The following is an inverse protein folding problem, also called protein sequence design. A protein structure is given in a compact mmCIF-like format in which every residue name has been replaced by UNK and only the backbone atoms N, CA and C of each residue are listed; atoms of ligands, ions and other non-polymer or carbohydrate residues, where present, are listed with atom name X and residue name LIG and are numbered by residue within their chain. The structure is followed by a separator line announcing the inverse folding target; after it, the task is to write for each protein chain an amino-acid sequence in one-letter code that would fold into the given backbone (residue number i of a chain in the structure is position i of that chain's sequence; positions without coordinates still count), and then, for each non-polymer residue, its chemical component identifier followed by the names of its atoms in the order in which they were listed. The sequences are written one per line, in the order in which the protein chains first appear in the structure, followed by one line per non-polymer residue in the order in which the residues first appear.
data_IF_071463396640
#
_entry.id   IF_071463396640
#
_cell.length_a   1.000
_cell.length_b   1.000
_cell.length_c   1.000
_cell.angle_alpha   90.00
_cell.angle_beta   90.00
_cell.angle_gamma   90.00
#
_symmetry.space_group_name_H-M   'P 1'
#
loop_
_entity.id
_entity.type
_entity.pdbx_description
1 polymer ?
#
# COMPACT_ATOMS: atom_id res chain seq x y z
N UNK A 1 0.21 1.17 22.38
CA UNK A 1 -0.51 1.93 23.51
C UNK A 1 -1.10 2.85 22.96
N UNK A 2 -2.55 2.84 23.03
CA UNK A 2 -3.25 4.36 22.48
C UNK A 2 -4.03 5.21 23.64
N UNK A 3 -3.78 6.43 23.62
CA UNK A 3 -4.00 7.36 24.42
C UNK A 3 -5.59 7.29 24.59
N UNK A 4 -5.88 7.02 25.46
CA UNK A 4 -7.46 7.02 25.75
C UNK A 4 -9.01 7.84 25.29
N UNK A 5 -8.26 9.21 25.30
CA UNK A 5 -8.61 10.36 25.21
C UNK A 5 -8.96 10.93 23.63
N UNK A 6 -7.71 10.64 22.85
CA UNK A 6 -7.21 11.49 21.33
C UNK A 6 -6.66 10.25 20.59
N UNK A 7 -7.32 8.81 20.74
CA UNK A 7 -6.47 7.35 19.89
C UNK A 7 -5.21 7.97 19.29
N UNK A 8 -4.82 8.26 19.92
CA UNK A 8 -3.30 8.66 19.79
C UNK A 8 -2.10 7.64 19.82
N UNK A 9 -1.65 7.24 18.70
CA UNK A 9 -0.99 5.48 19.16
C UNK A 9 0.59 6.07 19.29
N UNK A 10 0.99 5.53 20.50
CA UNK A 10 2.59 5.20 20.28
C UNK A 10 3.18 3.83 20.45
N UNK A 11 4.09 3.51 19.00
CA UNK A 11 4.42 2.49 19.07
C UNK A 11 6.25 2.42 19.55
N UNK A 12 6.23 1.37 20.39
CA UNK A 12 8.22 1.55 21.25
C UNK A 12 8.80 0.43 20.65
N UNK A 13 9.58 0.37 19.97
CA UNK A 13 10.56 -0.80 19.07
C UNK A 13 11.81 -0.87 19.45
N UNK A 14 11.60 -2.20 19.84
CA UNK A 14 13.33 -3.19 20.06
C UNK A 14 13.56 -3.79 19.44
N UNK A 15 14.54 -3.72 18.23
CA UNK A 15 14.28 -4.44 16.92
C UNK A 15 14.98 -5.64 17.42
N UNK A 16 15.60 -6.12 18.63
CA UNK A 16 16.18 -7.74 18.54
C UNK A 16 16.82 -7.98 17.42
N UNK A 17 16.38 -9.44 17.50
CA UNK A 17 16.50 -10.64 16.26
C UNK A 17 16.10 -10.20 14.89
N UNK A 18 14.69 -9.19 15.03
CA UNK A 18 14.83 -8.84 13.76
C UNK A 18 15.76 -7.96 12.93
N UNK A 19 16.49 -7.42 13.91
CA UNK A 19 17.61 -6.58 13.18
C UNK A 19 18.72 -7.36 12.88
N UNK A 20 18.56 -8.61 12.64
CA UNK A 20 20.11 -9.75 12.33
C UNK A 20 19.81 -10.28 10.95
N UNK A 21 17.70 -10.04 10.81
CA UNK A 21 17.47 -10.51 8.94
C UNK A 21 18.40 -9.78 8.24
N UNK A 22 18.97 -10.95 7.15
CA UNK A 22 19.67 -10.56 5.99
C UNK A 22 19.71 -11.32 4.70
N UNK A 23 20.24 -11.04 4.35
CA UNK A 23 20.46 -12.25 2.40
C UNK A 23 20.35 -13.55 2.50
N UNK A 24 21.14 -13.77 3.36
CA UNK A 24 21.74 -15.37 3.79
C UNK A 24 20.68 -15.86 4.51
N UNK A 25 19.55 -15.45 4.86
CA UNK A 25 18.56 -16.42 5.25
C UNK A 25 17.47 -16.54 4.24
N UNK A 26 17.40 -16.15 3.23
CA UNK A 26 16.26 -16.18 2.14
C UNK A 26 16.87 -17.24 1.48
N UNK A 27 16.13 -18.15 1.15
CA UNK A 27 16.29 -19.58 0.40
C UNK A 27 14.73 -19.72 -0.94
N UNK A 28 15.35 -19.09 -2.17
CA UNK A 28 13.83 -19.15 -3.06
C UNK A 28 13.65 -20.55 -3.83
N UNK A 29 15.14 -21.27 -3.57
CA UNK A 29 15.26 -22.67 -4.51
C UNK A 29 14.29 -23.66 -3.73
N UNK A 30 14.15 -23.29 -2.60
CA UNK A 30 13.23 -25.03 -1.65
C UNK A 30 11.73 -24.63 -1.77
N UNK A 31 11.06 -23.29 -2.37
CA UNK A 31 9.65 -23.29 -2.58
C UNK A 31 9.02 -22.72 -3.49
N UNK A 32 7.43 -23.21 -3.10
CA UNK A 32 6.62 -23.39 -4.31
C UNK A 32 5.36 -22.18 -4.14
N UNK A 33 5.89 -21.53 -3.19
CA UNK A 33 5.00 -20.00 -2.65
C UNK A 33 5.16 -19.21 -4.40
N UNK A 34 3.98 -18.61 -4.78
CA UNK A 34 3.68 -17.07 -5.93
C UNK A 34 4.23 -16.12 -5.04
N UNK A 35 3.77 -15.43 -3.98
CA UNK A 35 4.19 -14.17 -3.22
C UNK A 35 5.16 -14.40 -2.03
N UNK A 36 5.82 -13.21 -2.34
CA UNK A 36 6.92 -13.11 -1.63
C UNK A 36 6.53 -11.75 -0.99
N UNK A 37 6.07 -11.85 0.15
CA UNK A 37 5.88 -10.44 1.24
C UNK A 37 7.63 -10.26 2.23
N UNK A 38 7.77 -8.79 2.17
CA UNK A 38 9.17 -7.93 2.73
C UNK A 38 8.52 -7.16 3.64
N UNK A 39 8.39 -7.46 4.62
CA UNK A 39 8.29 -5.22 5.22
C UNK A 39 7.98 -5.49 6.70
N UNK A 40 7.88 -4.53 7.11
CA UNK A 40 7.60 -2.90 6.68
C UNK A 40 9.59 -2.85 6.47
N UNK A 41 9.69 -2.64 5.31
CA UNK A 41 11.12 -2.58 4.95
C UNK A 41 11.92 -1.96 5.48
N UNK A 42 11.73 -0.63 6.01
CA UNK A 42 12.23 0.19 6.77
C UNK A 42 12.39 0.27 7.78
N UNK A 43 11.77 -1.11 8.91
CA UNK A 43 12.40 -1.49 9.89
C UNK A 43 13.65 -2.58 10.14
N UNK A 44 13.81 -3.35 8.75
CA UNK A 44 14.91 -4.12 8.53
C UNK A 44 16.57 -3.88 8.56
N UNK A 45 16.74 -3.44 9.78
CA UNK A 45 18.10 -2.70 9.81
C UNK A 45 19.21 -3.51 8.82
N UNK A 46 19.89 -4.34 8.71
CA UNK A 46 20.71 -5.11 8.19
C UNK A 46 20.55 -5.21 6.35
N UNK A 47 19.18 -5.58 6.22
CA UNK A 47 18.44 -5.57 4.62
C UNK A 47 18.48 -3.78 4.20
N UNK A 48 18.41 -2.95 5.07
CA UNK A 48 18.29 -1.39 4.96
C UNK A 48 20.09 -1.25 4.43
N UNK A 49 20.62 -1.64 5.25
CA UNK A 49 22.33 -1.55 4.65
C UNK A 49 22.75 -1.33 3.06
N UNK A 50 23.18 -0.43 2.67
CA UNK A 50 23.86 -0.04 1.52
C UNK A 50 24.79 -0.87 1.80
N UNK A 51 24.97 -1.55 0.28
CA UNK A 51 26.85 -2.05 0.25
C UNK A 51 27.15 -1.29 -0.91
N UNK A 52 28.65 -0.88 -0.65
CA UNK A 52 29.46 0.02 -0.58
C UNK A 52 29.50 -0.19 -2.89
N UNK A 53 29.83 -1.64 -3.17
CA UNK A 53 29.76 -1.65 -4.38
C UNK A 53 29.03 -1.18 -5.59
N UNK A 54 27.68 -1.51 -5.07
CA UNK A 54 26.53 -1.51 -6.16
C UNK A 54 25.73 -0.32 -6.15
N UNK A 55 25.81 0.36 -4.49
CA UNK A 55 24.59 1.93 -3.76
C UNK A 55 23.60 0.47 -3.80
N UNK A 56 23.34 -0.60 -3.75
CA UNK A 56 22.06 -1.31 -3.27
C UNK A 56 22.09 -1.40 -1.85
N UNK A 57 20.79 -1.80 -1.98
CA UNK A 57 20.45 -2.44 -0.33
C UNK A 57 20.38 -4.01 -0.54
N UNK A 58 20.68 -4.37 0.66
CA UNK A 58 20.52 -5.94 0.92
C UNK A 58 19.29 -6.49 0.59
N UNK A 59 17.96 -5.31 1.13
CA UNK A 59 16.73 -5.91 0.72
C UNK A 59 16.66 -5.99 -0.38
N UNK A 60 16.73 -5.04 -1.52
CA UNK A 60 16.78 -5.10 -3.04
C UNK A 60 17.22 -6.20 -3.78
N UNK A 61 18.47 -7.08 -3.38
CA UNK A 61 19.03 -8.36 -3.41
C UNK A 61 18.44 -8.98 -3.10
N UNK A 62 17.95 -9.39 -1.81
CA UNK A 62 16.73 -10.47 -1.99
C UNK A 62 15.51 -10.36 -2.49
N UNK A 63 14.72 -8.94 -3.18
CA UNK A 63 13.41 -9.04 -3.54
C UNK A 63 13.88 -9.79 -5.11
N UNK A 64 15.32 -9.01 -5.61
CA UNK A 64 15.77 -9.57 -7.03
C UNK A 64 15.77 -11.00 -6.92
N UNK A 65 16.23 -11.58 -5.70
CA UNK A 65 16.21 -12.70 -6.20
C UNK A 65 15.27 -13.63 -6.04
N UNK A 66 13.89 -13.23 -5.07
CA UNK A 66 12.64 -13.79 -5.12
C UNK A 66 12.05 -13.89 -6.85
N UNK A 67 12.12 -13.00 -7.26
CA UNK A 67 11.93 -12.55 -8.72
C UNK A 67 12.65 -13.40 -9.93
N UNK A 68 13.90 -13.70 -9.56
CA UNK A 68 14.57 -14.87 -10.82
C UNK A 68 14.10 -16.09 -9.91
N UNK A 69 13.43 -16.40 -8.52
CA UNK A 69 13.17 -18.11 -8.87
C UNK A 69 11.39 -18.05 -9.23
N UNK A 70 10.72 -17.18 -9.53
CA UNK A 70 9.51 -16.63 -10.34
C UNK A 70 8.41 -16.21 -8.85
N UNK A 71 8.90 -15.81 -8.28
CA UNK A 71 7.68 -14.91 -7.15
C UNK A 71 7.72 -13.46 -7.46
N UNK A 72 6.34 -13.35 -7.02
CA UNK A 72 6.12 -11.48 -7.24
C UNK A 72 6.20 -11.52 -6.04
N UNK A 73 6.98 -9.83 -6.04
CA UNK A 73 7.44 -9.51 -4.63
C UNK A 73 6.26 -8.44 -3.87
N UNK A 74 6.23 -8.46 -2.70
CA UNK A 74 5.07 -7.76 -2.01
C UNK A 74 5.70 -6.86 -1.02
N UNK A 75 5.65 -5.25 -0.83
CA UNK A 75 6.39 -4.75 0.29
C UNK A 75 5.10 -3.72 0.46
N UNK A 76 5.75 -3.39 1.73
CA UNK A 76 5.17 -2.35 2.84
C UNK A 76 6.27 -1.82 3.27
N UNK A 77 6.18 -0.50 3.73
CA UNK A 77 6.82 0.86 4.65
C UNK A 77 6.13 0.99 5.46
N UNK A 78 7.24 1.63 6.43
CA UNK A 78 6.59 2.00 7.79
C UNK A 78 7.42 3.51 7.93
N UNK A 79 6.37 4.05 8.45
CA UNK A 79 6.93 5.58 8.84
C UNK A 79 7.97 5.56 9.98
N UNK A 80 8.78 5.70 9.99
CA UNK A 80 9.95 5.88 11.01
C UNK A 80 11.19 6.91 10.85
N UNK A 81 11.89 6.82 12.05
CA UNK A 81 13.34 7.97 11.55
C UNK A 81 14.33 7.49 11.40
N UNK A 82 14.57 7.36 9.67
CA UNK A 82 15.43 6.91 9.12
C UNK A 82 15.96 8.16 8.13
N UNK A 83 16.90 8.63 8.29
CA UNK A 83 17.20 9.38 7.45
C UNK A 83 17.10 9.10 5.97
N UNK A 84 17.81 7.88 5.98
CA UNK A 84 18.00 7.63 4.68
C UNK A 84 16.49 6.81 3.93
N UNK A 85 15.26 6.85 4.38
CA UNK A 85 14.34 6.14 3.83
C UNK A 85 14.07 6.63 2.28
N UNK A 86 14.15 7.75 1.77
CA UNK A 86 14.33 7.94 0.50
C UNK A 86 15.00 7.07 -0.35
N UNK A 87 16.34 7.17 0.22
CA UNK A 87 17.33 6.15 -0.10
C UNK A 87 17.09 4.58 -0.53
N UNK A 88 16.53 4.20 0.97
CA UNK A 88 16.90 3.01 0.51
C UNK A 88 14.86 1.94 -0.25
N UNK A 89 14.22 3.22 -0.15
CA UNK A 89 12.66 3.16 -0.54
C UNK A 89 13.52 2.75 -2.33
N UNK A 90 13.82 4.10 -2.76
CA UNK A 90 14.27 3.83 -4.35
C UNK A 90 15.44 2.40 -4.79
N UNK A 91 16.15 2.25 -3.42
CA UNK A 91 17.05 1.35 -4.30
C UNK A 91 16.12 -0.29 -4.31
N UNK A 92 14.58 -0.89 -3.93
CA UNK A 92 14.18 -1.46 -3.87
C UNK A 92 13.40 -1.28 -4.85
N UNK A 93 12.83 -0.21 -4.96
CA UNK A 93 11.13 -0.12 -6.43
C UNK A 93 11.57 -1.30 -7.64
N UNK A 94 12.71 -1.16 -8.09
CA UNK A 94 12.61 -1.75 -9.35
C UNK A 94 12.40 -3.37 -9.27
N UNK A 95 12.61 -3.69 -7.88
CA UNK A 95 12.23 -4.86 -7.67
C UNK A 95 11.23 -5.22 -6.91
N UNK A 96 9.99 -4.23 -6.47
CA UNK A 96 8.87 -4.51 -6.39
C UNK A 96 8.11 -5.02 -7.28
N UNK A 97 6.90 -5.82 -7.41
CA UNK A 97 5.62 -6.20 -8.44
C UNK A 97 4.93 -5.38 -7.61
N UNK A 98 4.10 -5.16 -5.87
CA UNK A 98 3.29 -5.27 -5.51
C UNK A 98 3.65 -3.88 -4.34
N UNK A 99 3.46 -2.63 -4.57
CA UNK A 99 3.80 -1.54 -3.33
C UNK A 99 2.57 -1.38 -3.15
N UNK A 100 2.47 -1.43 -1.32
CA UNK A 100 1.70 -0.93 -0.47
C UNK A 100 1.79 -0.32 0.18
N UNK A 101 1.58 1.21 0.68
CA UNK A 101 1.67 2.41 1.41
C UNK A 101 0.57 2.73 1.65
N UNK A 102 0.54 3.73 2.79
CA UNK A 102 0.11 4.74 3.07
C UNK A 102 0.25 5.73 2.86
N UNK A 103 -0.46 7.40 2.17
CA UNK A 103 -0.09 8.69 1.84
C UNK A 103 1.24 9.29 3.09
N UNK A 104 1.65 8.87 3.63
CA UNK A 104 2.66 9.40 4.62
C UNK A 104 3.58 8.93 4.30
N UNK A 105 3.57 7.78 4.19
CA UNK A 105 4.60 6.58 3.42
C UNK A 105 5.47 6.99 2.11
N UNK A 106 4.40 7.16 1.19
CA UNK A 106 4.75 7.56 -0.36
C UNK A 106 5.49 8.94 -0.39
N UNK A 107 5.16 9.93 0.50
CA UNK A 107 5.53 11.24 0.45
C UNK A 107 6.91 11.46 1.22
N UNK A 108 6.98 10.42 2.12
CA UNK A 108 8.68 10.24 2.64
C UNK A 108 9.59 9.67 1.53
N UNK A 109 9.16 8.63 0.54
CA UNK A 109 10.03 8.37 -0.84
C UNK A 109 10.68 9.46 -1.49
N UNK A 110 9.55 10.80 -1.68
CA UNK A 110 9.78 11.78 -2.58
C UNK A 110 10.22 12.82 -1.74
N UNK A 111 10.41 13.22 0.23
CA UNK A 111 11.12 13.69 0.83
C UNK A 111 9.76 15.44 0.33
N UNK A 112 8.34 14.33 0.36
CA UNK A 112 7.54 15.16 0.57
C UNK A 112 5.96 15.19 1.66
N UNK A 113 5.81 16.39 2.30
CA UNK A 113 4.78 16.10 3.01
C UNK A 113 3.23 16.23 1.94
N UNK A 114 2.57 14.96 1.80
CA UNK A 114 1.24 14.20 1.41
C UNK A 114 0.09 14.49 2.25
N UNK A 115 -1.19 15.52 1.90
CA UNK A 115 -2.16 15.45 2.47
C UNK A 115 -3.29 14.43 2.33
N UNK A 116 -4.46 13.59 2.73
CA UNK A 116 -5.30 12.63 1.90
C UNK A 116 -6.20 13.61 1.26
N UNK A 117 -6.20 14.33 1.26
CA UNK A 117 -7.61 15.47 0.92
C UNK A 117 -6.96 15.59 -0.48
N UNK A 118 -5.89 15.34 -1.24
CA UNK A 118 -5.41 15.80 -2.21
C UNK A 118 -5.01 14.64 -3.30
N UNK A 119 -5.87 13.92 -3.50
CA UNK A 119 -5.78 12.88 -4.88
C UNK A 119 -5.71 12.56 -5.89
N UNK A 120 -5.29 14.52 -6.60
CA UNK A 120 -4.99 14.35 -7.74
C UNK A 120 -2.94 14.11 -7.27
N UNK A 121 -2.63 14.73 -6.65
CA UNK A 121 -1.18 14.04 -5.97
C UNK A 121 -0.70 12.98 -5.55
N UNK A 122 -1.85 12.46 -4.69
CA UNK A 122 -1.90 10.54 -4.36
C UNK A 122 -1.07 9.88 -5.61
N UNK A 123 -2.33 10.56 -7.16
CA UNK A 123 -2.12 9.79 -7.98
C UNK A 123 -0.44 10.04 -8.99
N UNK A 124 -0.41 11.28 -8.68
CA UNK A 124 0.84 11.87 -9.51
C UNK A 124 2.31 10.88 -9.02
N UNK A 125 1.92 10.77 -7.51
CA UNK A 125 2.68 10.43 -6.86
C UNK A 125 2.71 8.50 -7.13
N UNK A 126 1.92 7.98 -7.11
CA UNK A 126 1.08 6.52 -7.70
C UNK A 126 2.31 6.09 -9.01
N UNK A 127 2.16 7.13 -9.93
CA UNK A 127 2.30 7.07 -11.24
C UNK A 127 3.97 7.43 -11.03
N UNK A 128 4.55 8.46 -10.44
CA UNK A 128 6.65 8.57 -10.48
C UNK A 128 7.05 6.98 -9.37
N UNK A 129 5.90 6.55 -8.82
CA UNK A 129 6.28 5.49 -7.79
C UNK A 129 6.85 4.40 -9.14
N UNK A 130 5.32 4.06 -9.97
CA UNK A 130 5.78 3.20 -11.21
C UNK A 130 6.44 3.74 -11.87
N UNK A 131 7.14 4.94 -12.41
CA UNK A 131 8.16 5.40 -13.32
C UNK A 131 9.43 4.81 -12.86
N UNK A 132 9.91 5.01 -11.29
CA UNK A 132 10.94 4.53 -10.89
C UNK A 132 11.13 3.25 -10.67
N UNK A 133 10.53 2.26 -11.08
CA UNK A 133 10.58 0.54 -11.72
C UNK A 133 9.70 0.01 -10.51
N UNK A 134 8.25 -0.12 -9.67
CA UNK A 134 7.59 -0.94 -9.30
C UNK A 134 6.91 -1.71 -10.56
N UNK A 135 7.21 -3.14 -10.76
CA UNK A 135 6.82 -3.42 -11.62
C UNK A 135 5.32 -3.52 -12.14
N UNK A 136 4.43 -4.25 -10.78
CA UNK A 136 3.03 -4.46 -11.49
C UNK A 136 2.07 -3.36 -10.97
N UNK A 137 1.66 -3.03 -9.51
CA UNK A 137 1.37 -2.14 -8.75
C UNK A 137 1.73 -1.33 -7.78
N UNK A 138 0.74 -0.12 -7.86
CA UNK A 138 1.08 0.69 -6.64
C UNK A 138 -0.36 1.16 -6.07
N UNK A 139 -0.29 0.49 -4.50
CA UNK A 139 -1.77 0.86 -3.74
C UNK A 139 -0.98 1.83 -2.35
N UNK A 140 -1.61 2.64 -3.12
CA UNK A 140 -1.59 4.55 -1.47
C UNK A 140 -2.68 4.53 -1.16
N UNK A 141 -2.83 3.75 0.31
CA UNK A 141 -4.17 4.03 0.82
C UNK A 141 -4.14 5.36 2.01
N UNK A 142 -4.71 5.69 2.04
CA UNK A 142 -5.74 7.35 2.59
C UNK A 142 -6.90 7.00 3.75
N UNK A 143 -7.13 8.02 4.35
CA UNK A 143 -8.28 8.01 5.65
C UNK A 143 -9.94 7.63 4.94
N UNK A 144 -9.85 8.48 3.02
CA UNK A 144 -10.57 8.21 3.13
C UNK A 144 -11.42 7.50 2.27
N UNK A 145 -9.95 6.66 2.06
CA UNK A 145 -9.74 4.84 0.73
C UNK A 145 -8.88 5.33 0.30
N UNK A 146 -8.52 4.04 -0.97
CA UNK A 146 -7.52 4.22 -1.67
C UNK A 146 -7.14 4.39 -3.20
N UNK A 147 -6.04 4.28 -3.99
CA UNK A 147 -5.87 4.36 -5.30
C UNK A 147 -4.84 3.32 -5.56
N UNK A 148 -5.41 2.63 -6.26
CA UNK A 148 -4.34 1.89 -7.14
C UNK A 148 -4.27 1.67 -8.52
N UNK A 149 -2.68 2.15 -9.04
CA UNK A 149 -2.15 2.53 -10.04
C UNK A 149 -1.35 1.01 -10.58
N UNK A 150 -1.76 0.77 -11.70
CA UNK A 150 -1.15 -0.37 -12.73
C UNK A 150 0.04 0.15 -13.15
N UNK A 151 1.02 -0.85 -13.91
CA UNK A 151 2.11 -0.31 -14.30
C UNK A 151 1.84 0.01 -15.69
N UNK A 152 0.87 -0.67 -16.67
CA UNK A 152 0.15 0.03 -17.50
C UNK A 152 -1.10 1.25 -17.52
N UNK A 153 -0.79 1.85 -16.05
CA UNK A 153 -1.37 3.24 -15.72
C UNK A 153 -2.73 3.60 -15.62
N UNK A 154 -3.66 2.11 -15.58
CA UNK A 154 -4.92 1.93 -15.19
C UNK A 154 -4.68 2.35 -13.64
N UNK A 155 -5.78 3.24 -13.39
CA UNK A 155 -6.80 3.47 -12.17
C UNK A 155 -7.64 3.17 -11.35
N UNK A 156 -7.52 2.93 -10.60
CA UNK A 156 -8.72 2.34 -9.70
C UNK A 156 -8.97 3.19 -8.27
N UNK A 157 -9.55 3.43 -7.87
CA UNK A 157 -10.55 3.92 -6.66
C UNK A 157 -11.09 3.09 -5.66
N UNK A 158 -11.10 3.06 -4.54
CA UNK A 158 -12.02 2.36 -3.32
C UNK A 158 -11.96 3.34 -2.37
N UNK A 159 -13.17 3.93 -1.97
CA UNK A 159 -13.91 4.65 -0.69
C UNK A 159 -13.43 3.35 0.69
N UNK A 160 -13.25 4.27 1.63
CA UNK A 160 -13.42 3.70 3.33
C UNK A 160 -14.42 3.12 3.02
N UNK A 161 -14.72 2.17 4.39
CA UNK A 161 -16.18 1.67 4.79
C UNK A 161 -16.50 2.51 5.87
N UNK A 162 -17.68 2.93 6.64
CA UNK A 162 -18.10 3.87 7.70
C UNK A 162 -18.07 3.11 8.48
N UNK A 163 -16.88 3.10 9.88
CA UNK A 163 -17.18 2.29 10.79
C UNK A 163 -18.23 2.46 11.75
N UNK A 164 -18.66 1.60 12.77
CA UNK A 164 -19.56 2.01 14.00
C UNK A 164 -18.88 2.74 14.92
N UNK A 165 -19.57 3.98 15.41
CA UNK A 165 -19.15 4.94 16.28
C UNK A 165 -17.78 4.12 17.64
N UNK A 166 -19.06 2.91 18.12
CA UNK A 166 -18.30 1.95 18.81
C UNK A 166 -16.69 1.21 18.21
N UNK A 167 -16.40 1.63 17.33
CA UNK A 167 -15.31 0.71 16.99
C UNK A 167 -13.93 1.27 17.53
N UNK A 168 -13.44 0.39 18.98
CA UNK A 168 -12.56 0.57 19.58
C UNK A 168 -11.14 -0.46 18.99
N UNK A 169 -10.76 0.28 17.69
CA UNK A 169 -9.47 -0.57 17.17
C UNK A 169 -9.32 -0.21 15.41
N UNK A 170 -8.49 1.08 15.06
CA UNK A 170 -7.71 0.53 14.12
C UNK A 170 -6.90 -0.41 13.64
N UNK A 171 -6.58 -1.90 13.51
CA UNK A 171 -5.64 -2.45 13.05
C UNK A 171 -4.98 -2.14 11.67
N UNK A 172 -3.93 -2.59 11.54
CA UNK A 172 -2.90 -2.39 10.38
C UNK A 172 -3.62 -2.00 8.80
N UNK A 173 -3.99 -1.41 8.95
CA UNK A 173 -4.70 -1.34 7.34
C UNK A 173 -4.35 -1.23 6.08
N UNK A 174 -3.56 -1.50 5.89
CA UNK A 174 -2.04 -2.17 4.80
C UNK A 174 -1.83 -3.32 4.21
N UNK A 175 -1.99 -4.28 5.30
CA UNK A 175 -2.16 -5.72 4.96
C UNK A 175 -3.82 -6.42 4.26
N UNK A 176 -4.62 -5.77 4.73
CA UNK A 176 -5.73 -5.78 4.43
C UNK A 176 -6.07 -5.31 3.01
N UNK A 177 -5.67 -4.19 2.31
CA UNK A 177 -5.82 -3.74 1.09
C UNK A 177 -4.88 -4.26 -0.03
N UNK A 178 -3.72 -4.56 0.96
CA UNK A 178 -2.90 -5.71 0.08
C UNK A 178 -3.29 -7.32 -0.71
N UNK A 179 -3.78 -7.92 0.33
CA UNK A 179 -4.50 -9.23 0.04
C UNK A 179 -5.81 -8.82 -1.14
N UNK A 180 -6.43 -7.93 -0.70
CA UNK A 180 -7.60 -7.49 -1.60
C UNK A 180 -7.61 -7.19 -3.34
N UNK A 181 -5.90 -6.66 -3.19
CA UNK A 181 -5.44 -5.65 -4.46
C UNK A 181 -5.21 -7.01 -5.12
N UNK A 182 -4.25 -7.39 -4.84
CA UNK A 182 -3.30 -8.82 -5.56
C UNK A 182 -4.32 -9.96 -6.00
N UNK A 183 -5.99 -10.08 -5.90
CA UNK A 183 -6.96 -10.67 -6.46
C UNK A 183 -7.40 -10.22 -7.29
N UNK A 184 -7.43 -8.80 -7.50
CA UNK A 184 -8.06 -7.93 -8.19
C UNK A 184 -7.25 -7.90 -9.67
N UNK A 185 -6.13 -8.07 -9.50
CA UNK A 185 -5.03 -7.73 -10.95
C UNK A 185 -5.09 -8.63 -11.42
N UNK A 186 -4.99 -9.96 -10.90
CA UNK A 186 -4.90 -11.13 -11.94
C UNK A 186 -6.76 -11.85 -12.01
N UNK A 187 -7.88 -11.30 -11.52
CA UNK A 187 -9.16 -11.15 -12.37
C UNK A 187 -9.58 -10.54 -13.53
N UNK A 188 -9.23 -9.53 -13.46
CA UNK A 188 -9.47 -8.10 -14.48
C UNK A 188 -8.64 -7.11 -15.00
N UNK A 189 -7.80 -7.64 -16.46
CA UNK A 189 -7.32 -6.77 -16.73
C UNK A 189 -7.31 -6.05 -17.93
N UNK A 190 -8.23 -5.63 -17.98
CA UNK A 190 -9.13 -4.51 -18.68
C UNK A 190 -10.21 -3.74 -18.39
N UNK A 191 -10.35 -3.52 -16.91
CA UNK A 191 -11.42 -2.54 -16.66
C UNK A 191 -11.36 -0.99 -16.81
N UNK A 192 -12.10 -0.32 -17.75
CA UNK A 192 -11.96 1.16 -17.86
C UNK A 192 -12.32 1.60 -16.33
N UNK A 193 -11.42 2.75 -16.88
CA UNK A 193 -11.12 3.80 -15.27
C UNK A 193 -12.49 4.44 -14.68
N UNK A 194 -13.79 4.15 -15.70
CA UNK A 194 -14.97 4.69 -15.43
C UNK A 194 -16.09 3.30 -14.80
N UNK A 195 -15.16 2.32 -14.83
CA UNK A 195 -16.15 0.77 -14.51
C UNK A 195 -15.83 0.42 -12.92
N UNK A 196 -15.90 1.66 -12.42
CA UNK A 196 -15.65 1.04 -10.51
C UNK A 196 -16.44 1.89 -9.70
N UNK A 197 -17.47 2.02 -10.14
CA UNK A 197 -18.90 2.63 -9.41
C UNK A 197 -19.91 1.79 -9.27
N UNK A 198 -20.50 0.78 -9.60
CA UNK A 198 -21.51 -0.49 -8.75
C UNK A 198 -20.93 -1.07 -7.63
N UNK A 199 -21.72 -0.94 -6.54
CA UNK A 199 -20.93 -2.01 -5.34
C UNK A 199 -20.67 -3.47 -5.96
N UNK A 200 -19.33 -3.48 -6.02
CA UNK A 200 -18.81 -4.48 -5.76
C UNK A 200 -18.73 -5.68 -5.65
N UNK A 201 -18.89 -6.67 -5.63
CA UNK A 201 -19.25 -8.08 -4.81
C UNK A 201 -18.48 -8.25 -3.98
N UNK A 202 -16.94 -7.60 -3.45
CA UNK A 202 -15.88 -7.37 -2.99
C UNK A 202 -16.12 -6.63 -1.73
N UNK A 203 -16.66 -5.69 -2.11
CA UNK A 203 -17.34 -4.32 -1.06
C UNK A 203 -18.21 -4.91 -0.17
N UNK A 204 -19.41 -5.71 -1.04
CA UNK A 204 -20.31 -6.46 -0.47
C UNK A 204 -19.70 -7.33 0.82
N UNK A 205 -18.71 -8.32 0.21
CA UNK A 205 -18.16 -9.41 0.90
C UNK A 205 -17.47 -8.81 2.35
N UNK A 206 -16.54 -7.82 2.13
CA UNK A 206 -16.07 -6.80 3.36
C UNK A 206 -17.04 -6.29 4.07
N UNK A 207 -17.94 -5.82 4.01
CA UNK A 207 -19.03 -5.46 4.80
C UNK A 207 -19.73 -6.29 5.37
N UNK A 208 -20.24 -7.54 4.46
CA UNK A 208 -20.79 -8.80 5.98
C UNK A 208 -19.77 -9.28 6.55
N UNK A 209 -18.96 -9.49 6.12
CA UNK A 209 -17.27 -10.12 7.27
C UNK A 209 -17.12 -9.51 8.17
N UNK A 210 -17.12 -7.84 7.97
CA UNK A 210 -17.30 -6.44 9.11
C UNK A 210 -18.47 -6.77 9.79
N UNK A 211 -19.74 -7.17 8.93
CA UNK A 211 -21.15 -7.50 10.19
C UNK A 211 -20.79 -8.67 11.38
N UNK A 212 -20.21 -9.70 10.64
CA UNK A 212 -20.08 -10.90 11.14
C UNK A 212 -18.73 -10.50 12.57
N UNK A 213 -17.97 -9.62 12.40
CA UNK A 213 -17.12 -9.24 13.40
C UNK A 213 -17.89 -8.32 14.74
N UNK A 214 -18.92 -7.55 14.73
CA UNK A 214 -19.47 -7.42 15.52
C UNK A 214 -20.55 -7.75 16.06
N UNK A 215 -21.03 -7.62 17.08
CA UNK A 215 -22.24 -7.34 17.86
C UNK A 215 -23.50 -7.28 16.88
N UNK A 216 -24.51 -7.45 17.06
CA UNK A 216 -25.69 -7.20 16.56
C UNK A 216 -26.57 -6.16 16.65
N UNK A 217 -25.80 -5.52 17.34
CA UNK A 217 -26.47 -4.24 17.72
C UNK A 217 -25.88 -2.81 17.42
N UNK A 218 -24.22 -3.53 16.95
CA UNK A 218 -23.48 -2.22 15.71
C UNK A 218 -23.67 -2.49 14.38
N UNK A 219 -23.88 -3.75 14.46
CA UNK A 219 -24.30 -4.05 12.46
C UNK A 219 -24.70 -3.64 11.54
N UNK A 220 -25.93 -2.71 12.11
CA UNK A 220 -26.58 -1.57 11.11
C UNK A 220 -26.08 -0.14 10.85
N UNK A 221 -24.63 -0.13 11.55
CA UNK A 221 -23.93 1.32 11.34
C UNK A 221 -22.67 0.60 10.32
N UNK A 222 -22.26 -0.57 10.17
CA UNK A 222 -21.58 -0.75 9.47
C UNK A 222 -22.04 -0.86 7.96
N UNK A 223 -21.40 -0.57 6.81
CA UNK A 223 -21.43 -0.34 5.78
C UNK A 223 -22.20 0.24 4.63
N UNK A 224 -21.81 1.65 4.76
CA UNK A 224 -22.00 2.37 3.78
C UNK A 224 -20.67 2.43 3.33
N UNK A 225 -20.24 1.98 2.29
CA UNK A 225 -18.92 2.89 1.73
C UNK A 225 -19.17 4.29 1.25
N UNK A 226 -18.10 4.91 1.69
CA UNK A 226 -18.15 6.24 1.80
C UNK A 226 -18.10 7.17 0.60
N UNK A 227 -18.64 6.70 -0.10
CA UNK A 227 -18.96 7.18 -1.74
C UNK A 227 -19.08 8.54 -1.64
N UNK A 228 -19.38 9.35 -0.82
CA UNK A 228 -19.72 10.88 -0.45
C UNK A 228 -18.53 11.67 -0.48
N UNK A 229 -17.12 10.96 -0.30
CA UNK A 229 -16.46 11.66 0.08
C UNK A 229 -14.93 11.58 -0.98
N UNK A 230 -14.95 10.43 -1.94
CA UNK A 230 -14.16 10.30 -2.80
C UNK A 230 -14.68 11.35 -3.56
N UNK A 231 -14.44 13.00 -3.57
CA UNK A 231 -14.89 13.43 -4.68
C UNK A 231 -14.56 12.92 -5.79
N UNK A 232 -14.58 12.46 -6.88
CA UNK A 232 -14.61 12.70 -8.14
C UNK A 232 -14.60 13.75 -9.17
N UNK A 233 -15.30 14.75 -8.64
CA UNK A 233 -15.42 15.64 -9.42
C UNK A 233 -14.47 16.84 -9.62
N UNK A 234 -13.34 16.54 -8.73
CA UNK A 234 -11.61 17.06 -9.01
C UNK A 234 -11.31 16.33 -9.83
N UNK A 235 -11.82 14.99 -10.42
CA UNK A 235 -11.06 14.44 -10.93
C UNK A 235 -11.53 15.27 -12.42
N UNK A 236 -12.21 15.73 -12.81
CA UNK A 236 -12.85 16.28 -13.75
C UNK A 236 -12.47 17.37 -14.66
N UNK A 237 -11.34 17.74 -14.13
CA UNK A 237 -10.44 18.16 -15.02
C UNK A 237 -9.18 18.19 -15.96
N UNK A 238 -9.73 17.28 -17.19
CA UNK A 238 -8.88 17.35 -18.68
C UNK A 238 -9.58 17.15 -19.57
N UNK A 239 -10.64 17.14 -19.60
CA UNK A 239 -11.60 17.32 -21.23
C UNK A 239 -11.25 18.66 -21.46
N UNK A 240 -10.12 18.69 -22.60
CA UNK A 240 -10.32 19.63 -23.38
C UNK A 240 -9.28 21.12 -23.01
N UNK A 241 -8.44 21.31 -23.37
CA UNK A 241 -7.46 22.68 -24.06
C UNK A 241 -7.22 22.34 -25.02
N UNK A 242 -7.78 22.28 -26.28
CA UNK A 242 -7.44 22.15 -27.60
C UNK A 242 -6.16 23.32 -27.32
N UNK A 243 -4.99 22.80 -28.56
CA UNK A 243 -3.88 23.95 -28.62
C UNK A 243 -4.70 25.24 -29.28
N UNK A 244 -4.45 25.51 -29.80
CA UNK A 244 -4.86 27.02 -30.45
C UNK A 244 -3.67 28.05 -30.33
#
# INVERSE_FOLDING_TARGET
MSVKNTNRRTFFHQQGTNGLLDEKHFNFSGTNVKLFYLGPLTQLNRLNTFNNNDKRTNASKVLENAILHGLDTIVDFSTGKNIDYSHIAKSSLPFIDHLIINETEAGLIFNKNITSDNLYEIKQIANNLIDLGVRKTVTIHFTEGAILMTNDKNVFLQGSIILPEEFEGVMDVGVGVGVSVIHKSDLRPHAHPQDLLPEDETVFECIVALKEIFPESVQNSVGKSNRAVINTSKFAYSKGRTIA
#
